data_IF_341294559544
#
_entry.id   IF_341294559544
#
_cell.length_a   1.000
_cell.length_b   1.000
_cell.length_c   1.000
_cell.angle_alpha   90.00
_cell.angle_beta   90.00
_cell.angle_gamma   90.00
#
_symmetry.space_group_name_H-M   'P 1'
#
loop_
_entity.id
_entity.type
_entity.pdbx_description
1 polymer ?
#
# COMPACT_ATOMS: atom_id res chain seq x y z
N UNK A 1 8.30 3.57 -16.51
CA UNK A 1 7.05 2.61 -16.58
C UNK A 1 6.50 3.64 -15.21
N UNK A 2 5.15 3.99 -15.06
CA UNK A 2 5.20 5.07 -13.87
C UNK A 2 4.75 3.74 -12.80
N UNK A 3 5.10 4.25 -11.31
CA UNK A 3 4.28 3.41 -10.30
C UNK A 3 3.61 4.33 -9.36
N UNK A 4 2.33 3.10 -9.38
CA UNK A 4 1.94 3.49 -7.89
C UNK A 4 2.07 2.91 -6.71
N UNK A 5 2.37 3.04 -5.69
CA UNK A 5 2.58 2.17 -4.30
C UNK A 5 1.20 2.29 -3.83
N UNK A 6 0.53 1.19 -3.49
CA UNK A 6 -0.95 0.69 -3.49
C UNK A 6 -1.26 0.02 -1.47
N UNK A 7 -1.25 1.12 -0.78
CA UNK A 7 -1.53 1.36 0.84
C UNK A 7 -2.44 -0.57 1.22
N UNK A 8 -2.23 -1.11 2.21
CA UNK A 8 -2.66 -2.13 2.80
C UNK A 8 -4.32 -1.86 3.29
N UNK A 9 -4.39 -0.55 2.95
CA UNK A 9 -5.81 -0.25 3.37
C UNK A 9 -6.74 -0.76 1.92
N UNK A 10 -6.14 -0.27 1.11
CA UNK A 10 -6.98 -0.44 -0.55
C UNK A 10 -6.94 -2.31 -0.34
N UNK A 11 -5.91 -2.79 -0.33
CA UNK A 11 -6.05 -3.83 -0.32
C UNK A 11 -6.50 -5.02 0.37
N UNK A 12 -6.88 -4.47 1.85
CA UNK A 12 -7.97 -4.74 2.84
C UNK A 12 -8.99 -4.77 1.92
N UNK A 13 -9.61 -3.71 1.72
CA UNK A 13 -10.61 -3.44 1.27
C UNK A 13 -11.02 -4.18 0.07
N UNK A 14 -10.51 -4.41 -0.89
CA UNK A 14 -10.85 -5.24 -1.67
C UNK A 14 -11.02 -5.99 -1.63
N UNK A 15 -10.84 -7.33 -0.90
CA UNK A 15 -10.53 -8.21 -0.43
C UNK A 15 -12.17 -8.75 0.30
N UNK A 16 -11.90 -7.80 1.26
CA UNK A 16 -12.56 -8.04 2.41
C UNK A 16 -13.68 -7.22 3.03
N UNK A 17 -14.21 -5.79 2.35
CA UNK A 17 -14.76 -5.14 2.60
C UNK A 17 -16.17 -5.03 1.46
N UNK A 18 -16.92 -4.59 2.46
CA UNK A 18 -17.93 -4.66 1.68
C UNK A 18 -18.11 -3.92 -0.39
N UNK A 19 -18.94 -4.61 -0.51
CA UNK A 19 -19.33 -4.34 -1.97
C UNK A 19 -19.46 -3.07 -1.89
N UNK A 20 -20.18 -1.67 -1.19
CA UNK A 20 -19.90 -0.85 -1.68
C UNK A 20 -18.77 0.18 -1.70
N UNK A 21 -17.90 -0.16 -1.14
CA UNK A 21 -16.16 0.39 -0.86
C UNK A 21 -15.37 -0.73 -1.88
N UNK A 22 -15.63 -1.56 -1.78
CA UNK A 22 -14.69 -2.56 -2.67
C UNK A 22 -14.83 -2.29 -4.20
N UNK A 23 -16.14 -1.89 -5.00
CA UNK A 23 -16.91 -1.37 -6.46
C UNK A 23 -15.45 -0.27 -6.78
N UNK A 24 -16.10 0.54 -5.77
CA UNK A 24 -14.82 1.79 -6.41
C UNK A 24 -13.26 1.72 -6.68
N UNK A 25 -12.97 0.82 -5.36
CA UNK A 25 -11.52 0.68 -5.37
C UNK A 25 -11.56 -0.48 -6.54
N UNK A 26 -11.88 -1.32 -7.14
CA UNK A 26 -11.49 -2.13 -7.99
C UNK A 26 -11.54 -1.48 -9.77
N UNK A 27 -12.69 -0.45 -9.43
CA UNK A 27 -12.53 0.44 -10.78
C UNK A 27 -11.77 0.91 -10.77
N UNK A 28 -10.98 2.13 -9.62
CA UNK A 28 -9.86 2.65 -9.76
C UNK A 28 -8.54 2.37 -9.93
N UNK A 29 -8.24 0.59 -9.11
CA UNK A 29 -7.09 0.38 -9.46
C UNK A 29 -7.37 -0.27 -11.25
N UNK A 30 -8.57 -0.63 -11.51
CA UNK A 30 -8.49 -1.46 -13.09
C UNK A 30 -7.98 0.01 -13.94
N UNK A 31 -8.29 1.09 -13.57
CA UNK A 31 -8.29 2.27 -14.53
C UNK A 31 -7.02 2.49 -14.55
N UNK A 32 -5.90 2.47 -13.14
CA UNK A 32 -4.56 2.96 -13.01
C UNK A 32 -3.78 1.65 -13.82
N UNK A 33 -4.29 0.74 -13.79
CA UNK A 33 -3.48 -0.27 -14.92
C UNK A 33 -3.75 -0.45 -16.22
N UNK A 34 -4.99 0.16 -16.64
CA UNK A 34 -5.12 0.65 -17.84
C UNK A 34 -4.37 2.09 -18.69
N UNK A 35 -4.26 2.63 -17.88
CA UNK A 35 -3.59 4.11 -18.00
C UNK A 35 -1.65 3.84 -18.09
N UNK A 36 -1.47 2.48 -17.42
CA UNK A 36 0.00 1.91 -18.07
C UNK A 36 0.62 1.97 -16.76
N UNK A 37 -0.02 2.41 -15.53
CA UNK A 37 0.48 2.44 -14.17
C UNK A 37 0.98 1.34 -13.30
N UNK A 38 1.77 0.57 -12.87
CA UNK A 38 2.29 -0.57 -12.65
C UNK A 38 2.13 -0.46 -11.02
N UNK A 39 1.22 -1.06 -10.38
CA UNK A 39 0.68 -1.05 -8.82
C UNK A 39 1.92 -2.16 -8.02
N UNK A 40 2.01 -1.30 -7.16
CA UNK A 40 3.57 -1.67 -5.80
C UNK A 40 3.10 -2.29 -4.72
N UNK A 41 3.70 -3.00 -4.32
CA UNK A 41 3.62 -4.05 -3.03
C UNK A 41 4.60 -3.28 -1.90
N UNK A 42 4.43 -4.16 -1.10
CA UNK A 42 6.53 -4.10 -0.39
C UNK A 42 5.77 -5.18 0.76
N UNK A 43 7.21 -5.80 1.22
CA UNK A 43 6.66 -6.56 2.28
C UNK A 43 6.27 -6.11 4.06
N UNK A 44 6.54 -4.47 3.74
CA UNK A 44 5.38 -4.01 5.16
C UNK A 44 3.90 -4.52 4.79
N UNK A 45 3.63 -4.58 3.48
CA UNK A 45 2.14 -4.72 3.30
C UNK A 45 2.01 -5.69 3.16
N UNK A 46 2.77 -6.97 3.20
CA UNK A 46 2.37 -8.34 3.91
C UNK A 46 2.20 -8.46 5.03
N UNK A 47 2.76 -7.94 5.35
CA UNK A 47 3.01 -7.53 7.41
C UNK A 47 2.01 -7.47 8.17
N UNK A 48 1.59 -5.92 6.97
CA UNK A 48 -0.02 -5.40 7.60
C UNK A 48 -1.46 -6.42 7.32
N UNK A 49 -1.16 -6.95 6.22
CA UNK A 49 -2.16 -8.08 5.63
C UNK A 49 -2.86 -9.05 6.11
N UNK A 50 -1.12 -9.89 6.59
CA UNK A 50 -1.46 -11.35 6.97
C UNK A 50 -1.29 -11.46 8.80
N UNK A 51 -0.82 -10.29 9.30
CA UNK A 51 -0.71 -10.83 10.83
C UNK A 51 -2.38 -11.50 11.12
N UNK A 52 -3.41 -10.68 10.76
CA UNK A 52 -5.05 -11.01 11.33
C UNK A 52 -5.22 -12.28 10.77
N UNK A 53 -4.69 -12.75 9.29
CA UNK A 53 -5.47 -14.78 8.90
C UNK A 53 -4.53 -14.91 9.63
N UNK A 54 -3.28 -15.06 9.53
CA UNK A 54 -2.28 -15.83 10.68
C UNK A 54 -2.60 -16.38 11.88
N UNK A 55 -3.37 -15.42 12.81
CA UNK A 55 -3.41 -15.45 13.80
C UNK A 55 -4.95 -15.96 14.17
N UNK A 56 -6.19 -15.92 13.02
CA UNK A 56 -6.75 -16.55 13.24
C UNK A 56 -6.91 -18.14 12.61
N UNK A 57 -6.29 -18.36 11.79
CA UNK A 57 -5.62 -19.40 11.34
C UNK A 57 -6.67 -19.85 10.15
N UNK A 58 -7.12 -18.53 9.80
CA UNK A 58 -7.88 -18.23 8.34
C UNK A 58 -6.55 -18.42 7.26
N UNK A 59 -6.09 -19.91 6.77
CA UNK A 59 -5.16 -20.29 5.30
C UNK A 59 -5.82 -19.90 4.35
N UNK A 60 -6.62 -19.93 3.83
CA UNK A 60 -7.63 -19.45 2.84
C UNK A 60 -7.09 -17.94 2.33
N UNK A 61 -7.62 -17.13 3.48
CA UNK A 61 -7.62 -15.60 3.09
C UNK A 61 -6.21 -15.22 3.29
N UNK A 62 -5.36 -16.13 3.94
CA UNK A 62 -3.88 -15.65 4.13
C UNK A 62 -3.42 -15.93 2.48
N UNK A 63 -3.83 -17.05 2.04
CA UNK A 63 -3.82 -18.09 0.46
C UNK A 63 -3.61 -16.53 -0.60
N UNK A 64 -5.18 -15.96 -0.58
CA UNK A 64 -5.39 -14.66 -1.45
C UNK A 64 -5.09 -14.11 -1.38
N UNK A 65 -4.10 -13.23 -0.21
CA UNK A 65 -3.38 -12.35 0.02
C UNK A 65 -2.34 -12.22 -0.68
N UNK A 66 -1.53 -13.91 -0.19
CA UNK A 66 -0.13 -13.87 -1.16
C UNK A 66 -0.46 -13.74 -2.57
N UNK A 67 -1.39 -14.95 -2.81
CA UNK A 67 -1.06 -15.00 -4.41
C UNK A 67 -1.55 -13.16 -5.18
N UNK A 68 -2.50 -12.34 -4.13
CA UNK A 68 -2.80 -11.35 -4.83
C UNK A 68 -1.49 -10.10 -5.16
N UNK A 69 -1.11 -10.27 -3.69
CA UNK A 69 0.62 -9.36 -3.59
C UNK A 69 1.39 -9.89 -4.61
N UNK A 70 1.66 -11.39 -4.57
CA UNK A 70 2.76 -11.34 -5.55
C UNK A 70 2.11 -11.45 -7.13
N UNK A 71 1.11 -11.32 -7.32
CA UNK A 71 1.13 -10.57 -8.61
C UNK A 71 1.20 -9.36 -9.26
N UNK A 72 1.64 -8.69 -8.13
CA UNK A 72 2.31 -7.03 -8.03
C UNK A 72 3.48 -6.85 -8.07
N UNK A 73 4.09 -5.46 -8.45
CA UNK A 73 5.33 -5.42 -8.05
C UNK A 73 5.71 -5.20 -6.76
N UNK A 74 6.97 -5.79 -6.32
CA UNK A 74 7.18 -5.69 -4.77
C UNK A 74 8.65 -4.38 -5.02
N UNK A 75 8.40 -3.72 -3.78
CA UNK A 75 9.23 -2.68 -3.60
C UNK A 75 10.24 -3.41 -2.67
N UNK A 76 11.41 -3.06 -2.80
CA UNK A 76 11.72 -3.69 -1.66
C UNK A 76 12.47 -2.62 -0.32
N UNK A 77 12.80 -3.37 0.65
CA UNK A 77 13.24 -1.90 1.55
C UNK A 77 14.40 -2.24 1.85
N UNK A 78 14.85 -1.09 2.08
CA UNK A 78 16.64 -0.94 2.04
C UNK A 78 16.26 0.04 3.22
N UNK A 79 17.89 0.16 4.15
CA UNK A 79 17.53 -0.14 5.78
C UNK A 79 17.52 1.83 5.93
N UNK A 80 17.85 2.60 4.87
CA UNK A 80 17.91 4.41 4.74
C UNK A 80 16.27 4.28 4.46
N UNK A 81 15.43 3.51 4.24
CA UNK A 81 13.76 3.90 4.19
C UNK A 81 13.48 4.02 5.72
N UNK A 82 13.89 3.44 7.06
CA UNK A 82 13.33 3.66 8.17
C UNK A 82 14.15 5.16 8.45
N UNK A 83 14.92 5.47 8.06
CA UNK A 83 15.22 7.06 8.73
C UNK A 83 14.71 8.01 7.66
N UNK A 84 14.22 7.65 6.72
CA UNK A 84 13.24 8.59 5.71
C UNK A 84 12.11 8.40 6.07
N UNK A 85 11.47 7.09 7.01
CA UNK A 85 10.31 7.05 7.56
C UNK A 85 10.32 7.99 9.03
N UNK A 86 11.11 7.94 9.59
CA UNK A 86 11.60 8.75 11.25
C UNK A 86 11.25 10.13 10.48
N UNK A 87 11.68 10.63 9.54
CA UNK A 87 11.96 12.23 9.29
C UNK A 87 10.12 12.23 8.78
N UNK A 88 9.61 10.85 8.57
CA UNK A 88 8.05 11.64 7.65
C UNK A 88 7.38 12.02 9.11
N UNK A 89 7.48 10.96 9.90
CA UNK A 89 6.60 10.63 11.25
C UNK A 89 6.94 11.89 12.10
N UNK A 90 7.76 12.96 11.72
CA UNK A 90 8.40 13.63 13.04
C UNK A 90 7.89 14.75 12.11
N UNK A 91 7.80 14.99 10.50
CA UNK A 91 7.65 16.44 9.99
C UNK A 91 5.95 16.70 9.50
N UNK A 92 5.58 14.75 9.00
CA UNK A 92 4.35 15.63 8.77
C UNK A 92 3.32 14.56 9.85
N UNK A 93 3.56 14.32 10.66
CA UNK A 93 2.92 13.85 12.27
C UNK A 93 2.25 12.28 11.70
N UNK A 94 2.92 11.52 10.66
CA UNK A 94 2.37 10.01 10.45
C UNK A 94 2.79 9.12 11.52
N UNK A 95 1.84 8.20 11.14
CA UNK A 95 2.29 6.75 12.30
C UNK A 95 3.29 6.54 11.83
N UNK A 96 4.11 5.43 12.69
CA UNK A 96 5.53 4.63 12.06
C UNK A 96 4.42 4.01 10.87
N UNK A 97 4.09 2.88 10.75
CA UNK A 97 4.04 1.98 9.41
C UNK A 97 3.37 3.31 8.04
N UNK A 98 2.28 3.97 8.20
CA UNK A 98 2.24 4.90 7.26
C UNK A 98 2.99 5.37 6.62
N UNK A 99 4.37 5.88 7.42
CA UNK A 99 5.42 7.03 7.18
C UNK A 99 6.52 5.54 6.63
N UNK A 100 6.29 4.22 7.49
CA UNK A 100 7.23 3.67 6.38
C UNK A 100 7.20 3.27 5.30
N UNK A 101 5.47 3.44 4.83
CA UNK A 101 4.80 3.03 3.36
C UNK A 101 5.44 4.18 2.41
N UNK A 102 5.15 5.69 2.87
CA UNK A 102 5.36 6.76 2.22
C UNK A 102 7.14 6.82 1.81
N UNK A 103 7.71 6.04 2.61
CA UNK A 103 9.15 6.50 2.07
C UNK A 103 9.43 5.39 1.25
N UNK A 104 9.11 3.95 1.40
CA UNK A 104 9.51 2.69 0.12
C UNK A 104 8.94 3.98 -0.81
N UNK A 105 7.85 3.76 -1.03
CA UNK A 105 7.16 4.83 -2.29
C UNK A 105 7.85 5.82 -3.08
N UNK A 106 8.61 6.39 -2.25
CA UNK A 106 9.40 7.70 -2.32
C UNK A 106 11.12 7.28 -2.69
N UNK A 107 11.44 6.15 -1.94
CA UNK A 107 12.75 5.82 -2.55
C UNK A 107 12.65 5.05 -3.77
N UNK A 108 11.76 4.50 -4.13
CA UNK A 108 11.27 3.65 -5.27
C UNK A 108 10.82 4.69 -6.47
N UNK A 109 10.59 5.71 -6.34
CA UNK A 109 9.94 7.09 -6.85
C UNK A 109 8.77 6.54 -7.62
N UNK A 110 7.76 6.36 -6.70
CA UNK A 110 6.43 6.17 -7.27
C UNK A 110 5.68 7.22 -7.33
N UNK A 111 5.21 7.44 -8.67
CA UNK A 111 4.57 9.17 -8.70
C UNK A 111 3.47 9.21 -7.98
N UNK A 112 2.37 7.96 -7.74
CA UNK A 112 1.60 7.80 -7.01
C UNK A 112 1.24 7.41 -5.66
N UNK A 113 0.70 7.08 -4.65
CA UNK A 113 0.36 6.47 -3.44
C UNK A 113 -0.83 6.49 -3.24
N UNK A 114 -1.92 4.97 -3.12
CA UNK A 114 -3.03 4.81 -3.58
C UNK A 114 -3.58 4.57 -1.88
N UNK A 115 -4.24 5.50 -1.33
CA UNK A 115 -4.69 5.50 -0.36
C UNK A 115 -6.17 5.68 0.19
N UNK A 116 -6.76 5.69 0.93
CA UNK A 116 -8.21 6.44 1.19
C UNK A 116 -8.46 7.23 2.24
N UNK A 117 -7.14 6.82 3.24
CA UNK A 117 -6.73 7.97 4.54
C UNK A 117 -6.84 9.70 4.21
N UNK A 118 -8.02 10.05 4.55
CA UNK A 118 -8.06 11.53 4.32
C UNK A 118 -6.34 12.33 5.30
N UNK A 119 -6.30 12.03 5.98
CA UNK A 119 -4.86 12.66 6.98
C UNK A 119 -3.76 12.66 5.80
N UNK A 120 -3.48 11.81 4.73
CA UNK A 120 -2.21 11.59 3.79
C UNK A 120 -2.59 12.94 2.76
N UNK A 121 -3.68 13.68 2.30
CA UNK A 121 -4.06 15.04 1.64
C UNK A 121 -2.92 15.93 2.14
N UNK A 122 -2.67 16.44 3.41
CA UNK A 122 -1.78 17.20 3.30
C UNK A 122 -0.05 16.85 3.15
N UNK A 123 -0.47 15.58 2.57
CA UNK A 123 1.32 14.96 1.99
C UNK A 123 1.75 15.96 0.86
N UNK A 124 3.20 16.51 1.15
CA UNK A 124 3.64 17.00 0.52
C UNK A 124 4.48 16.12 -0.55
N UNK A 125 4.51 14.96 -0.37
CA UNK A 125 5.65 14.30 -1.00
C UNK A 125 5.16 13.05 -2.07
N UNK A 126 3.78 12.51 -1.79
CA UNK A 126 3.30 12.03 -2.94
C UNK A 126 1.91 12.52 -2.91
N UNK A 127 1.13 12.35 -4.33
CA UNK A 127 0.12 12.84 -4.12
C UNK A 127 -1.38 11.44 -4.28
N UNK A 128 -2.20 11.53 -3.13
CA UNK A 128 -2.73 10.11 -2.93
C UNK A 128 -4.10 9.46 -4.12
#
# INVERSE_FOLDING_TARGET
>A
MRLADVDSCIWITLIEGLDTYRTPIREALAALARDGWELCTSDAVYLEVLIRPLRSKDDTLAGIYRALLAANRGLAITPSVFGDALALAVCDGLKAMDAVHVAIAKHHGCERFVITDPHFRSMTTIAP
#
